data_IF_332792129884
#
_entry.id   IF_332792129884
#
_cell.length_a   1.000
_cell.length_b   1.000
_cell.length_c   1.000
_cell.angle_alpha   90.00
_cell.angle_beta   90.00
_cell.angle_gamma   90.00
#
_symmetry.space_group_name_H-M   'P 1'
#
loop_
_entity.id
_entity.type
_entity.pdbx_description
1 polymer ?
#
# COMPACT_ATOMS: atom_id res chain seq x y z
N UNK A 1 2.45 -8.64 -3.06
CA UNK A 1 3.55 -7.97 -2.82
C UNK A 1 4.83 -8.63 -2.60
N UNK A 2 5.89 -8.46 -2.59
CA UNK A 2 7.15 -8.61 -2.70
C UNK A 2 7.59 -8.45 -1.04
N UNK A 3 8.57 -8.96 -0.72
CA UNK A 3 8.87 -8.86 1.03
C UNK A 3 9.53 -7.14 1.22
N UNK A 4 8.94 -6.80 1.96
CA UNK A 4 8.56 -5.44 2.56
C UNK A 4 10.68 -4.98 2.67
N UNK A 5 10.94 -3.75 2.73
CA UNK A 5 12.02 -3.42 3.05
C UNK A 5 12.12 -1.87 3.78
N UNK A 6 12.64 -2.52 5.47
CA UNK A 6 12.48 -1.11 6.45
C UNK A 6 13.93 -0.41 6.24
N UNK A 7 14.49 0.64 6.09
CA UNK A 7 15.53 1.44 6.59
C UNK A 7 15.09 2.45 7.89
N UNK A 8 16.18 1.61 9.20
CA UNK A 8 16.06 2.58 9.95
C UNK A 8 16.04 4.24 9.70
N UNK A 9 15.27 5.22 10.71
CA UNK A 9 15.88 6.80 9.78
C UNK A 9 16.84 6.74 10.47
N UNK A 10 17.46 6.53 11.59
CA UNK A 10 18.79 6.92 12.14
C UNK A 10 20.40 6.28 11.02
N UNK A 11 19.59 5.54 9.85
CA UNK A 11 20.66 5.39 9.27
C UNK A 11 21.04 6.55 8.30
N UNK A 12 19.90 7.12 8.44
CA UNK A 12 19.24 8.31 7.20
C UNK A 12 20.61 9.52 8.16
N UNK A 13 21.22 10.50 7.65
CA UNK A 13 21.66 11.78 7.90
C UNK A 13 20.50 12.89 7.25
N UNK A 14 20.08 13.69 8.61
CA UNK A 14 18.99 14.62 8.21
C UNK A 14 19.79 15.47 6.83
N UNK A 15 20.39 16.10 6.87
CA UNK A 15 20.72 16.70 5.70
C UNK A 15 20.51 15.80 4.53
N UNK A 16 21.35 14.93 4.26
CA UNK A 16 21.01 14.41 2.99
C UNK A 16 19.60 13.17 2.84
N UNK A 17 18.78 12.96 3.74
CA UNK A 17 17.81 12.27 4.21
C UNK A 17 16.41 12.22 2.78
N UNK A 18 16.41 13.06 2.02
CA UNK A 18 15.82 13.21 0.68
C UNK A 18 16.85 12.42 -0.25
N UNK A 19 18.05 12.93 -0.58
CA UNK A 19 18.85 12.07 -1.47
C UNK A 19 19.33 10.85 -1.41
N UNK A 20 19.67 10.24 0.05
CA UNK A 20 19.65 9.04 0.52
C UNK A 20 18.49 8.14 0.32
N UNK A 21 17.34 8.63 0.66
CA UNK A 21 16.37 7.74 0.56
C UNK A 21 15.58 7.49 -0.81
N UNK A 22 15.61 8.58 -1.90
CA UNK A 22 15.47 8.17 -2.96
C UNK A 22 16.44 7.22 -3.56
N UNK A 23 17.96 7.68 -3.84
CA UNK A 23 18.67 6.43 -3.48
C UNK A 23 18.21 5.08 -3.59
N UNK A 24 18.01 4.99 -2.38
CA UNK A 24 17.34 3.67 -1.54
C UNK A 24 16.18 3.06 -2.38
N UNK A 25 15.05 3.48 -2.37
CA UNK A 25 13.91 3.54 -3.29
C UNK A 25 14.22 3.26 -4.62
N UNK A 26 14.55 4.03 -5.93
CA UNK A 26 15.06 3.61 -6.57
C UNK A 26 15.75 2.76 -7.03
N UNK A 27 16.39 2.49 -5.97
CA UNK A 27 17.55 0.63 -5.95
C UNK A 27 16.50 -0.51 -6.14
N UNK A 28 15.49 -0.32 -5.60
CA UNK A 28 14.55 -1.33 -5.15
C UNK A 28 13.59 -1.13 -6.30
N UNK A 29 13.51 -0.10 -7.17
CA UNK A 29 12.39 -0.07 -8.19
C UNK A 29 12.48 -1.14 -8.91
N UNK A 30 11.50 -1.49 -9.45
CA UNK A 30 11.44 -3.08 -10.92
C UNK A 30 10.69 -1.92 -11.73
N UNK A 31 11.22 -2.23 -13.05
CA UNK A 31 10.35 -1.89 -14.65
C UNK A 31 9.66 -0.48 -14.08
N UNK A 32 9.80 0.61 -14.49
CA UNK A 32 9.43 1.70 -14.08
C UNK A 32 8.48 1.83 -13.13
N UNK A 33 8.20 1.31 -12.31
CA UNK A 33 6.93 1.38 -11.35
C UNK A 33 7.21 2.56 -10.72
N UNK A 34 5.74 2.98 -10.66
CA UNK A 34 5.16 3.96 -9.47
C UNK A 34 5.58 4.25 -8.60
N UNK A 35 5.96 4.94 -7.56
CA UNK A 35 6.80 4.92 -6.75
C UNK A 35 5.65 6.09 -5.79
N UNK A 36 4.97 5.61 -4.35
CA UNK A 36 3.97 6.21 -3.73
C UNK A 36 4.83 6.94 -2.18
N UNK A 37 4.66 8.25 -2.28
CA UNK A 37 5.36 8.77 -0.96
C UNK A 37 4.08 9.15 -0.12
N UNK A 38 4.28 8.81 1.32
CA UNK A 38 3.27 9.50 1.86
C UNK A 38 3.47 11.26 2.44
N UNK A 39 3.29 11.74 1.90
CA UNK A 39 3.64 13.73 2.30
C UNK A 39 2.53 13.95 3.93
N UNK A 40 1.57 13.17 4.48
CA UNK A 40 1.06 13.25 5.94
C UNK A 40 2.57 13.77 6.82
N UNK A 41 1.80 14.25 7.77
CA UNK A 41 3.09 15.20 8.48
C UNK A 41 4.65 15.77 8.22
N UNK A 42 4.23 15.71 7.02
CA UNK A 42 6.15 16.62 6.39
C UNK A 42 7.30 15.73 5.86
N UNK A 43 7.01 14.53 6.41
CA UNK A 43 8.28 14.32 6.08
C UNK A 43 8.87 13.58 4.90
N UNK A 44 8.05 13.03 3.98
CA UNK A 44 8.44 12.19 2.57
C UNK A 44 8.19 13.56 2.03
N UNK A 45 8.49 14.77 1.81
CA UNK A 45 8.81 16.28 1.31
C UNK A 45 10.10 16.05 0.31
N UNK A 46 11.27 15.61 1.73
CA UNK A 46 12.78 15.90 0.74
C UNK A 46 12.60 14.71 0.04
N UNK A 47 12.09 13.67 0.02
CA UNK A 47 12.53 12.34 -0.90
C UNK A 47 11.42 12.72 -2.75
N UNK A 48 10.50 13.01 -2.55
CA UNK A 48 9.52 13.68 -2.97
C UNK A 48 9.89 14.76 -4.09
N UNK A 49 9.80 15.41 -3.83
CA UNK A 49 10.77 16.64 -4.40
C UNK A 49 12.05 16.12 -5.25
N UNK A 50 12.72 15.72 -4.57
CA UNK A 50 14.42 14.70 -5.27
C UNK A 50 13.91 13.69 -6.09
N UNK A 51 12.96 12.79 -6.00
CA UNK A 51 12.31 11.54 -6.95
C UNK A 51 12.16 12.38 -8.33
N UNK A 52 11.27 13.96 -8.24
CA UNK A 52 10.52 14.82 -9.40
C UNK A 52 11.89 15.09 -9.89
N UNK A 53 12.80 15.61 -9.21
CA UNK A 53 14.18 16.45 -9.79
C UNK A 53 14.94 15.31 -10.80
N UNK A 54 15.27 14.49 -10.19
CA UNK A 54 15.85 13.76 -11.53
C UNK A 54 14.23 12.91 -12.47
N UNK A 55 13.56 13.34 -12.65
CA UNK A 55 12.50 12.74 -13.79
C UNK A 55 11.99 11.65 -13.04
N UNK A 56 11.93 11.21 -12.24
CA UNK A 56 11.26 9.68 -11.68
C UNK A 56 9.59 9.72 -10.98
N UNK A 57 8.93 8.57 -11.72
CA UNK A 57 7.81 9.07 -12.12
C UNK A 57 7.17 8.78 -10.18
N UNK A 58 6.65 9.80 -9.37
CA UNK A 58 6.27 9.63 -7.95
C UNK A 58 4.96 10.28 -7.99
N UNK A 59 4.11 9.47 -7.27
CA UNK A 59 2.94 10.28 -6.22
C UNK A 59 2.71 10.46 -4.85
N UNK A 60 2.19 12.00 -4.87
CA UNK A 60 1.57 11.88 -3.30
C UNK A 60 0.39 11.45 -2.61
N UNK A 61 1.00 10.61 -1.30
CA UNK A 61 -0.26 10.28 -0.74
C UNK A 61 -0.44 11.07 0.04
N UNK A 62 -1.79 12.17 0.17
CA UNK A 62 -1.88 12.91 0.99
C UNK A 62 -3.53 12.10 2.35
N UNK A 63 -3.40 11.49 2.50
CA UNK A 63 -4.31 10.95 3.70
C UNK A 63 -5.19 11.81 4.45
N UNK A 64 -5.65 12.90 4.75
CA UNK A 64 -5.99 13.94 5.23
C UNK A 64 -6.97 14.79 4.45
N UNK A 65 -6.74 14.54 3.35
CA UNK A 65 -7.44 15.14 2.21
C UNK A 65 -8.86 14.63 2.09
N UNK A 66 -9.95 15.08 1.38
CA UNK A 66 -11.30 14.53 1.54
C UNK A 66 -11.47 13.49 0.56
N UNK A 67 -12.31 12.49 0.50
CA UNK A 67 -12.68 11.05 -0.41
C UNK A 67 -13.73 11.94 -0.93
N UNK A 68 -13.94 11.46 -2.30
CA UNK A 68 -15.33 11.89 -2.96
C UNK A 68 -15.97 10.35 -3.40
N UNK A 69 -15.02 8.96 -2.65
CA UNK A 69 -15.00 7.46 -3.05
C UNK A 69 -16.83 6.94 -1.75
N UNK A 70 -16.63 5.84 -2.31
CA UNK A 70 -17.78 5.25 -1.38
C UNK A 70 -17.46 3.62 -1.39
N UNK A 71 -18.25 2.85 -0.75
CA UNK A 71 -18.01 1.41 -0.40
C UNK A 71 -18.73 0.92 -1.72
N UNK A 72 -18.27 -0.30 -1.79
CA UNK A 72 -18.29 -1.34 -3.04
C UNK A 72 -20.11 -1.07 -3.32
N UNK A 73 -20.47 -1.54 -2.60
CA UNK A 73 -22.44 -1.33 -2.16
C UNK A 73 -22.99 0.16 -2.29
N UNK A 74 -21.86 1.11 -2.71
CA UNK A 74 -22.31 2.65 -2.68
C UNK A 74 -22.99 3.26 -1.10
N UNK A 75 -23.02 2.55 -0.15
CA UNK A 75 -23.90 2.74 0.68
C UNK A 75 -23.38 3.90 1.96
N UNK A 76 -21.78 4.02 1.99
CA UNK A 76 -21.01 4.57 3.09
C UNK A 76 -20.38 5.32 1.98
N UNK A 77 -19.88 6.98 2.74
CA UNK A 77 -18.56 7.59 2.10
C UNK A 77 -17.79 7.32 2.80
N UNK A 78 -16.73 7.91 3.04
CA UNK A 78 -15.22 8.10 3.66
C UNK A 78 -14.94 9.25 3.79
N UNK A 79 -14.06 9.72 5.16
CA UNK A 79 -14.23 10.78 5.71
C UNK A 79 -12.90 11.46 5.04
N UNK A 80 -12.03 10.47 4.52
CA UNK A 80 -11.13 10.92 4.02
C UNK A 80 -9.90 10.15 3.19
N UNK A 81 -9.19 10.35 2.64
CA UNK A 81 -8.04 9.10 1.62
C UNK A 81 -7.70 7.97 2.53
N UNK A 82 -7.39 8.51 3.81
CA UNK A 82 -6.35 7.31 4.58
C UNK A 82 -7.45 6.27 4.44
N UNK A 83 -8.84 6.44 5.06
CA UNK A 83 -9.97 5.73 5.48
C UNK A 83 -10.52 5.15 4.19
N UNK A 84 -10.48 5.87 3.20
CA UNK A 84 -10.74 5.27 1.77
C UNK A 84 -9.68 3.89 1.75
N UNK A 85 -8.70 4.28 1.54
CA UNK A 85 -7.51 3.50 0.92
C UNK A 85 -7.38 2.24 1.74
N UNK A 86 -7.63 2.63 3.11
CA UNK A 86 -7.69 1.28 3.89
C UNK A 86 -8.99 0.47 3.79
N UNK A 87 -10.06 0.94 4.11
CA UNK A 87 -11.04 0.23 3.54
C UNK A 87 -10.91 -0.33 2.41
N UNK A 88 -11.14 0.41 1.11
CA UNK A 88 -10.37 -0.50 -0.10
C UNK A 88 -9.58 -1.65 -0.18
N UNK A 89 -8.73 -1.70 0.36
CA UNK A 89 -7.68 -2.64 0.47
C UNK A 89 -8.61 -3.53 1.25
N UNK A 90 -9.43 -3.24 2.65
CA UNK A 90 -9.92 -4.58 3.42
C UNK A 90 -10.94 -5.45 2.53
N UNK A 91 -11.69 -4.62 1.64
CA UNK A 91 -12.37 -5.22 0.59
C UNK A 91 -11.91 -6.09 -0.34
N UNK A 92 -10.82 -5.62 -0.91
CA UNK A 92 -9.38 -6.34 -1.72
C UNK A 92 -8.95 -7.58 -1.16
N UNK A 93 -9.14 -7.51 -0.08
CA UNK A 93 -8.60 -8.77 0.89
C UNK A 93 -9.91 -9.77 1.20
N UNK A 94 -11.13 -9.71 1.20
CA UNK A 94 -12.21 -10.39 1.47
C UNK A 94 -11.88 -11.13 0.40
N UNK A 95 -11.65 -12.67 0.87
CA UNK A 95 -11.64 -13.93 0.22
C UNK A 95 -12.84 -14.40 -0.30
N UNK A 96 -14.11 -13.78 0.06
CA UNK A 96 -15.86 -14.22 -0.34
C UNK A 96 -15.97 -12.84 -1.34
N UNK A 97 -15.06 -12.31 -1.72
CA UNK A 97 -15.62 -11.55 -3.20
C UNK A 97 -15.86 -12.31 -4.35
N UNK A 98 -16.48 -12.22 -5.06
CA UNK A 98 -16.29 -12.48 -6.28
C UNK A 98 -14.88 -12.72 -7.25
N UNK A 99 -14.75 -14.04 -7.33
CA UNK A 99 -13.15 -14.06 -7.60
C UNK A 99 -12.20 -14.24 -6.85
N UNK A 100 -12.66 -13.96 -5.44
CA UNK A 100 -11.64 -14.49 -4.26
C UNK A 100 -10.61 -13.09 -4.43
N UNK A 101 -9.60 -12.79 -3.06
CA UNK A 101 -8.85 -11.88 -3.14
C UNK A 101 -7.59 -11.50 -4.33
N UNK A 102 -7.74 -11.26 -4.41
CA UNK A 102 -6.33 -10.50 -5.90
C UNK A 102 -5.30 -10.05 -4.92
N UNK A 103 -4.98 -10.66 -3.76
CA UNK A 103 -3.98 -9.89 -3.22
C UNK A 103 -3.30 -10.94 -2.12
N UNK A 104 -1.82 -10.87 -2.85
CA UNK A 104 -1.24 -11.75 -1.42
C UNK A 104 -0.22 -10.88 -0.90
N UNK A 105 0.03 -11.52 0.68
CA UNK A 105 0.64 -10.33 1.88
C UNK A 105 1.79 -11.49 1.63
N UNK A 106 3.57 -11.10 1.77
CA UNK A 106 4.07 -11.50 2.33
C UNK A 106 4.23 -11.74 3.94
N UNK A 107 4.71 -13.22 4.34
CA UNK A 107 4.72 -13.53 5.75
C UNK A 107 5.62 -12.51 6.90
N UNK A 108 5.14 -11.13 7.15
CA UNK A 108 5.27 -10.03 7.73
C UNK A 108 4.75 -9.79 9.15
N UNK A 109 4.86 -10.46 10.30
CA UNK A 109 4.25 -10.33 11.51
C UNK A 109 3.81 -8.99 12.00
N UNK A 110 5.00 -7.49 11.14
CA UNK A 110 4.64 -6.23 12.18
C UNK A 110 3.48 -5.84 11.15
N UNK A 111 3.59 -6.52 9.64
CA UNK A 111 2.57 -5.80 8.64
C UNK A 111 1.19 -6.73 8.95
N UNK A 112 1.03 -7.55 9.43
CA UNK A 112 -0.34 -8.10 9.77
C UNK A 112 -0.89 -7.68 10.93
N UNK A 113 -0.25 -7.00 12.31
CA UNK A 113 -0.55 -6.22 12.90
C UNK A 113 -0.80 -5.14 13.25
N UNK A 114 -0.15 -4.53 11.92
CA UNK A 114 -0.57 -3.37 11.50
C UNK A 114 -1.69 -3.33 10.65
N UNK A 115 -2.04 -4.53 10.01
CA UNK A 115 -3.56 -4.08 8.67
C UNK A 115 -4.82 -4.79 9.91
N UNK A 116 -4.48 -5.69 10.96
CA UNK A 116 -5.31 -5.90 12.01
C UNK A 116 -5.85 -5.23 13.21
N UNK A 117 -4.91 -3.84 13.54
CA UNK A 117 -5.09 -3.33 14.85
C UNK A 117 -5.96 -2.21 14.49
N UNK A 118 -5.94 -1.25 13.55
CA UNK A 118 -6.78 -0.10 13.23
C UNK A 118 -8.62 -0.58 13.45
N UNK A 119 -9.09 0.19 13.62
CA UNK A 119 -10.63 -0.03 14.08
C UNK A 119 -11.59 1.70 13.06
N UNK A 120 -12.50 1.17 13.37
CA UNK A 120 -13.54 2.02 12.33
C UNK A 120 -14.84 2.40 13.11
N UNK A 121 -15.16 3.59 12.76
CA UNK A 121 -16.56 4.05 13.46
C UNK A 121 -17.49 4.64 12.16
N UNK A 122 -18.57 4.71 12.14
CA UNK A 122 -19.72 4.78 11.02
C UNK A 122 -19.92 6.25 11.68
N UNK A 123 -19.75 7.67 11.03
CA UNK A 123 -20.19 9.06 11.97
C UNK A 123 -21.08 9.25 10.79
N UNK A 124 -21.25 10.66 10.59
CA UNK A 124 -22.56 11.02 9.89
C UNK A 124 -22.11 11.28 8.61
N UNK A 125 -20.60 11.97 8.00
CA UNK A 125 -20.14 12.04 7.03
C UNK A 125 -19.51 10.51 6.06
N UNK A 126 -19.68 9.60 6.59
CA UNK A 126 -19.29 8.14 6.68
C UNK A 126 -18.68 7.42 7.52
N UNK A 127 -17.88 6.71 6.27
CA UNK A 127 -16.26 5.61 7.78
C UNK A 127 -15.06 6.75 7.88
N UNK A 128 -15.30 6.11 9.30
CA UNK A 128 -13.87 7.15 9.77
C UNK A 128 -13.13 6.03 10.21
N UNK A 129 -11.72 5.85 9.88
CA UNK A 129 -10.86 5.32 10.18
C UNK A 129 -10.29 5.68 11.55
N UNK A 130 -9.84 4.86 12.58
CA UNK A 130 -9.29 5.22 13.73
C UNK A 130 -8.11 6.51 13.97
N UNK A 131 -7.67 7.16 14.42
CA UNK A 131 -6.65 8.01 14.19
C UNK A 131 -5.36 7.34 14.36
N UNK A 132 -4.48 7.50 13.59
CA UNK A 132 -2.79 6.71 13.26
C UNK A 132 -2.20 6.72 15.22
N UNK A 133 -2.58 8.07 15.49
CA UNK A 133 -1.59 8.45 17.03
C UNK A 133 -1.86 6.91 17.80
N UNK A 134 -4.00 6.86 17.68
CA UNK A 134 -4.13 5.79 18.87
C UNK A 134 -3.59 4.26 18.36
N UNK A 135 -3.67 4.40 17.49
CA UNK A 135 -2.92 2.84 16.93
C UNK A 135 -1.83 2.77 17.33
N UNK A 136 -0.65 3.75 17.04
CA UNK A 136 0.09 3.83 17.91
C UNK A 136 0.87 3.60 19.11
N UNK A 137 0.10 4.59 19.98
CA UNK A 137 -0.70 4.58 21.30
C UNK A 137 -0.39 2.70 21.75
N UNK A 138 -1.79 2.22 21.10
CA UNK A 138 -2.08 0.95 21.55
C UNK A 138 -0.91 -0.25 20.75
N UNK A 139 0.20 -0.08 19.64
CA UNK A 139 1.07 -1.03 19.56
C UNK A 139 2.52 -0.74 19.89
N UNK A 140 2.74 0.58 20.65
CA UNK A 140 3.84 1.07 20.89
C UNK A 140 4.89 1.63 19.73
N UNK A 141 4.20 1.45 18.14
CA UNK A 141 5.38 1.40 17.58
C UNK A 141 4.47 2.22 16.34
N UNK A 142 4.83 2.94 15.05
CA UNK A 142 4.16 3.01 14.03
C UNK A 142 3.88 1.92 12.91
N UNK A 143 2.42 1.93 12.50
CA UNK A 143 2.19 1.19 11.18
C UNK A 143 2.62 1.21 9.69
N UNK A 144 4.09 1.60 9.79
CA UNK A 144 4.75 1.83 8.82
C UNK A 144 4.12 0.85 7.51
N UNK A 145 4.54 -0.69 7.95
CA UNK A 145 4.29 -1.88 6.78
C UNK A 145 2.75 -1.74 6.08
N UNK A 146 1.81 -1.64 7.38
CA UNK A 146 0.52 -1.57 6.79
C UNK A 146 0.59 -0.04 6.21
N UNK A 147 0.91 1.17 6.29
CA UNK A 147 0.72 2.47 5.36
C UNK A 147 1.03 2.28 4.07
N UNK A 148 2.31 1.79 4.08
CA UNK A 148 3.14 1.47 2.91
C UNK A 148 2.24 0.75 1.84
N UNK A 149 1.63 -0.75 2.32
CA UNK A 149 0.98 -1.82 1.70
C UNK A 149 0.22 -0.89 1.12
N UNK A 150 -0.62 -0.31 1.99
CA UNK A 150 -1.97 0.48 1.86
C UNK A 150 -1.94 1.44 0.59
N UNK A 151 -0.73 2.21 0.61
CA UNK A 151 -0.67 3.22 -0.22
C UNK A 151 -0.14 2.97 -1.49
N UNK A 152 0.32 1.47 -1.39
CA UNK A 152 1.02 1.35 -2.69
C UNK A 152 -0.19 0.47 -3.97
N UNK A 153 -0.94 -0.39 -2.83
CA UNK A 153 -2.12 -1.00 -3.40
C UNK A 153 -3.26 0.11 -4.00
N UNK A 154 -3.76 1.07 -3.36
CA UNK A 154 -4.56 2.40 -3.60
C UNK A 154 -3.71 3.35 -4.75
N UNK A 155 -2.87 3.64 -4.56
CA UNK A 155 -2.22 4.20 -5.99
C UNK A 155 -2.43 3.57 -7.19
N UNK A 156 -1.82 2.29 -6.89
CA UNK A 156 -1.11 1.69 -7.94
C UNK A 156 -2.57 0.82 -8.53
N UNK A 157 -3.71 0.69 -7.72
CA UNK A 157 -4.67 0.63 -8.80
C UNK A 157 -5.70 1.75 -9.27
N UNK A 158 -4.78 3.07 -9.03
CA UNK A 158 -5.72 4.13 -9.95
C UNK A 158 -4.96 4.24 -11.92
N UNK A 159 -3.44 3.33 -11.75
CA UNK A 159 -2.67 3.42 -12.82
C UNK A 159 -3.18 2.27 -13.64
N UNK A 160 -4.30 1.14 -13.34
CA UNK A 160 -4.75 0.63 -14.26
C UNK A 160 -5.77 0.68 -15.22
N UNK A 161 -5.73 0.79 -16.34
CA UNK A 161 -6.49 1.01 -17.29
C UNK A 161 -7.87 0.54 -16.95
N UNK A 162 -8.71 0.57 -17.33
CA UNK A 162 -10.81 -0.67 -16.72
C UNK A 162 -10.18 -1.53 -17.41
N UNK A 163 -9.28 -1.52 -18.91
CA UNK A 163 -9.34 -2.47 -19.44
C UNK A 163 -8.79 -3.52 -18.74
N UNK A 164 -7.60 -3.20 -18.04
CA UNK A 164 -6.52 -3.75 -17.26
C UNK A 164 -6.97 -4.17 -15.69
N UNK A 165 -7.77 -3.32 -15.15
CA UNK A 165 -8.80 -3.47 -13.86
C UNK A 165 -9.61 -4.67 -14.50
N UNK A 166 -10.37 -4.81 -15.12
CA UNK A 166 -11.58 -5.57 -15.59
C UNK A 166 -11.09 -7.05 -15.79
N UNK A 167 -9.91 -7.28 -16.49
CA UNK A 167 -9.45 -8.54 -16.80
C UNK A 167 -8.47 -9.20 -15.31
N UNK A 168 -8.24 -8.08 -14.74
CA UNK A 168 -7.70 -8.66 -13.18
C UNK A 168 -8.33 -9.56 -12.22
N UNK A 169 -9.91 -8.50 -12.22
CA UNK A 169 -10.91 -8.86 -11.71
C UNK A 169 -12.12 -9.85 -12.10
N UNK A 170 -12.38 -10.12 -13.38
CA UNK A 170 -13.43 -10.71 -14.26
C UNK A 170 -12.30 -12.11 -14.73
N UNK A 171 -11.22 -12.03 -14.17
CA UNK A 171 -10.82 -14.02 -14.54
C UNK A 171 -11.28 -14.84 -14.14
N UNK A 172 -12.89 -15.50 -14.34
CA UNK A 172 -12.53 -16.74 -13.95
C UNK A 172 -11.63 -17.75 -13.97
N UNK A 173 -9.95 -17.30 -13.99
CA UNK A 173 -9.24 -18.33 -13.99
C UNK A 173 -8.62 -18.28 -12.59
N UNK A 174 -8.80 -19.58 -11.63
CA UNK A 174 -8.39 -19.86 -10.14
C UNK A 174 -6.84 -19.28 -10.71
N UNK A 175 -5.98 -18.53 -9.44
CA UNK A 175 -4.75 -18.24 -9.32
C UNK A 175 -4.15 -19.56 -9.37
N UNK A 176 -3.17 -19.61 -10.43
CA UNK A 176 -2.03 -20.67 -10.11
C UNK A 176 -1.24 -20.28 -9.42
N UNK A 177 -1.09 -21.13 -8.33
CA UNK A 177 -0.14 -21.35 -7.18
C UNK A 177 0.56 -22.05 -7.98
N UNK A 178 1.74 -21.49 -8.24
CA UNK A 178 2.58 -22.57 -8.57
C UNK A 178 3.39 -22.63 -6.79
N UNK A 179 3.47 -24.01 -6.58
CA UNK A 179 4.03 -24.46 -5.31
C UNK A 179 5.46 -24.40 -5.79
N UNK A 180 6.22 -23.55 -4.80
CA UNK A 180 7.74 -23.70 -4.87
C UNK A 180 8.14 -25.15 -5.23
N UNK A 181 7.80 -26.03 -4.99
CA UNK A 181 8.63 -27.16 -5.04
C UNK A 181 8.49 -27.80 -6.37
N UNK A 182 8.32 -27.32 -7.89
CA UNK A 182 7.88 -27.56 -9.38
C UNK A 182 9.16 -26.67 -9.71
N UNK A 183 9.97 -25.44 -9.34
CA UNK A 183 11.04 -24.67 -9.53
C UNK A 183 12.29 -25.50 -9.42
N UNK A 184 12.28 -26.54 -8.22
CA UNK A 184 13.63 -27.47 -8.28
C UNK A 184 13.59 -28.44 -9.29
N UNK A 185 12.45 -29.11 -10.08
CA UNK A 185 12.67 -29.88 -10.98
C UNK A 185 13.17 -29.30 -12.25
N UNK A 186 12.78 -28.30 -12.56
CA UNK A 186 13.35 -27.61 -14.02
C UNK A 186 14.84 -27.28 -14.21
N UNK A 187 15.54 -27.06 -12.72
CA UNK A 187 16.91 -26.82 -12.62
C UNK A 187 17.70 -28.15 -12.48
N UNK A 188 17.75 -29.52 -12.60
CA UNK A 188 18.18 -30.41 -12.40
C UNK A 188 18.44 -31.73 -13.66
N UNK A 189 17.69 -30.83 -14.60
CA UNK A 189 17.53 -31.69 -16.05
C UNK A 189 17.89 -30.77 -16.95
N UNK A 190 19.12 -29.70 -16.65
CA UNK A 190 20.17 -28.77 -18.01
C UNK A 190 21.81 -29.26 -17.79
#
# INVERSE_FOLDING_TARGET
FAPLVEVPGEQLSVERMGAMSAGIVVSYRRDSAVIVVDLGGGYGGSLYERLKENGIEVRAFKGAEASNRRTDDRKLAFVNKRTEAWWKFREALDPDQPGGSPIALPPNRKLFSDLTSPTFEVVARGIKLEPKEKVVERLGRSTDHGDAVVMSWSEGMNYLTPVVRSKMFNSNKRPVVIRAHERQKAFLHR
#
